data_IF_023332403971
#
_entry.id   IF_023332403971
#
_cell.length_a   1.000
_cell.length_b   1.000
_cell.length_c   1.000
_cell.angle_alpha   90.00
_cell.angle_beta   90.00
_cell.angle_gamma   90.00
#
_symmetry.space_group_name_H-M   'P 1'
#
loop_
_entity.id
_entity.type
_entity.pdbx_description
1 polymer ?
#
# COMPACT_ATOMS: atom_id res chain seq x y z
N UNK A 1 -11.38 -6.91 -29.12
CA UNK A 1 -11.33 -7.79 -27.73
C UNK A 1 -9.88 -8.70 -27.79
N UNK A 2 -9.58 -9.24 -29.24
CA UNK A 2 -8.27 -10.25 -29.60
C UNK A 2 -6.90 -9.38 -28.98
N UNK A 3 -7.18 -8.08 -29.30
CA UNK A 3 -6.04 -7.15 -29.25
C UNK A 3 -5.96 -7.30 -27.63
N UNK A 4 -6.82 -6.82 -27.07
CA UNK A 4 -6.86 -6.76 -25.52
C UNK A 4 -6.74 -7.87 -24.95
N UNK A 5 -6.61 -8.93 -25.48
CA UNK A 5 -6.79 -10.08 -24.43
C UNK A 5 -5.24 -10.67 -25.04
N UNK A 6 -4.80 -9.95 -26.17
CA UNK A 6 -2.82 -10.42 -26.66
C UNK A 6 -2.57 -9.50 -25.42
N UNK A 7 -2.71 -7.97 -24.98
CA UNK A 7 -2.10 -7.04 -24.33
C UNK A 7 -1.94 -7.94 -23.09
N UNK A 8 -2.86 -8.15 -22.62
CA UNK A 8 -3.02 -8.39 -21.42
C UNK A 8 -2.29 -9.76 -21.03
N UNK A 9 -1.78 -10.60 -22.02
CA UNK A 9 -1.36 -12.12 -22.15
C UNK A 9 0.36 -11.75 -22.11
N UNK A 10 0.67 -10.37 -22.65
CA UNK A 10 1.88 -10.08 -22.59
C UNK A 10 2.04 -9.35 -21.35
N UNK A 11 1.40 -8.66 -20.85
CA UNK A 11 1.79 -7.74 -19.98
C UNK A 11 1.97 -8.94 -18.74
N UNK A 12 0.99 -9.84 -18.66
CA UNK A 12 1.14 -10.87 -17.86
C UNK A 12 2.38 -11.54 -17.95
N UNK A 13 2.85 -11.93 -18.96
CA UNK A 13 4.07 -12.90 -18.91
C UNK A 13 5.31 -11.86 -19.44
N UNK A 14 5.38 -10.75 -19.03
CA UNK A 14 6.38 -9.83 -18.95
C UNK A 14 6.41 -9.61 -17.31
N UNK A 15 5.39 -9.50 -16.72
CA UNK A 15 5.49 -9.92 -15.06
C UNK A 15 6.05 -10.50 -14.57
N UNK A 16 5.76 -11.64 -15.78
CA UNK A 16 6.45 -13.16 -14.66
C UNK A 16 7.58 -13.33 -15.12
N UNK A 17 7.75 -13.27 -15.86
CA UNK A 17 9.40 -13.34 -16.97
C UNK A 17 10.20 -12.74 -15.61
N UNK A 18 10.20 -11.57 -15.53
CA UNK A 18 11.28 -11.03 -14.02
C UNK A 18 11.10 -12.19 -13.01
N UNK A 19 9.83 -12.35 -13.00
CA UNK A 19 9.44 -12.74 -11.68
C UNK A 19 10.39 -14.44 -11.35
N UNK A 20 10.64 -14.57 -12.77
CA UNK A 20 10.86 -15.61 -12.85
C UNK A 20 12.57 -15.93 -12.16
N UNK A 21 12.52 -14.95 -12.29
CA UNK A 21 14.26 -14.68 -12.86
C UNK A 21 14.48 -14.24 -11.53
N UNK A 22 13.92 -14.16 -10.83
CA UNK A 22 13.99 -13.97 -10.26
C UNK A 22 14.42 -13.84 -9.62
N UNK A 23 14.32 -14.56 -9.36
CA UNK A 23 14.75 -14.55 -8.84
C UNK A 23 15.02 -13.43 -8.26
N UNK A 24 15.24 -12.79 -9.08
CA UNK A 24 15.34 -11.53 -8.47
C UNK A 24 14.00 -11.28 -7.67
N UNK A 25 13.53 -11.98 -8.26
CA UNK A 25 12.74 -11.53 -7.93
C UNK A 25 12.92 -12.08 -6.52
N UNK A 26 12.85 -13.18 -6.12
CA UNK A 26 12.53 -13.15 -5.02
C UNK A 26 13.21 -12.77 -4.61
N UNK A 27 14.54 -12.40 -4.67
CA UNK A 27 15.29 -12.12 -4.01
C UNK A 27 14.62 -10.99 -3.67
N UNK A 28 13.61 -11.01 -4.48
CA UNK A 28 13.63 -9.79 -3.64
C UNK A 28 13.21 -10.00 -2.63
N UNK A 29 12.49 -11.13 -2.84
CA UNK A 29 12.43 -11.16 -1.32
C UNK A 29 13.36 -10.71 -0.36
N UNK A 30 14.17 -10.93 -0.63
CA UNK A 30 15.28 -10.97 0.27
C UNK A 30 14.81 -9.51 0.21
N UNK A 31 15.09 -8.56 -0.65
CA UNK A 31 15.14 -7.41 -0.65
C UNK A 31 13.96 -6.82 0.41
N UNK A 32 13.68 -7.91 0.26
CA UNK A 32 12.63 -7.38 1.35
C UNK A 32 12.65 -7.31 2.88
N UNK A 33 13.53 -8.13 3.31
CA UNK A 33 13.78 -8.00 4.62
C UNK A 33 14.72 -7.17 5.03
N UNK A 34 15.75 -6.97 3.74
CA UNK A 34 16.42 -5.80 4.32
C UNK A 34 15.44 -4.51 4.75
N UNK A 35 14.46 -4.67 3.77
CA UNK A 35 13.73 -3.02 4.04
C UNK A 35 13.51 -3.45 5.28
N UNK A 36 13.17 -4.35 5.81
CA UNK A 36 12.48 -4.75 6.97
C UNK A 36 13.53 -3.84 8.28
N UNK A 37 14.71 -4.51 7.63
CA UNK A 37 15.41 -4.14 8.95
C UNK A 37 15.07 -2.53 8.85
N UNK A 38 15.17 -1.75 8.66
CA UNK A 38 14.87 -0.90 8.23
C UNK A 38 14.03 -0.44 8.62
N UNK A 39 12.98 -1.13 8.90
CA UNK A 39 12.01 -0.42 9.32
C UNK A 39 12.47 -0.75 11.17
N UNK A 40 13.24 -1.17 11.37
CA UNK A 40 13.87 -1.77 12.97
C UNK A 40 14.45 -0.01 13.65
N UNK A 41 14.57 0.12 12.23
CA UNK A 41 14.92 1.97 12.76
C UNK A 41 13.85 2.86 13.40
N UNK A 42 12.56 1.83 13.33
CA UNK A 42 11.80 2.88 13.99
C UNK A 42 11.55 2.70 15.19
N UNK A 43 12.06 1.60 15.84
CA UNK A 43 11.87 1.31 17.98
C UNK A 43 11.65 2.66 18.21
N UNK A 44 12.19 3.86 17.43
CA UNK A 44 12.73 4.93 18.06
C UNK A 44 10.80 5.32 18.00
N UNK A 45 10.36 5.35 17.53
CA UNK A 45 9.23 6.41 17.21
C UNK A 45 7.96 5.52 17.99
N UNK A 46 8.47 3.86 18.17
CA UNK A 46 7.43 2.71 18.90
C UNK A 46 7.25 3.97 20.45
N UNK A 47 7.97 4.17 20.93
CA UNK A 47 7.81 5.01 22.35
C UNK A 47 7.10 5.78 22.04
N UNK A 48 6.87 6.75 21.46
CA UNK A 48 6.47 7.70 21.60
C UNK A 48 4.92 7.55 20.86
N UNK A 49 4.45 6.59 20.25
CA UNK A 49 3.46 6.29 19.28
C UNK A 49 2.41 5.40 20.00
N UNK A 50 1.28 6.84 19.99
CA UNK A 50 0.08 6.07 20.19
C UNK A 50 -0.65 4.70 20.05
N UNK A 51 -1.17 4.46 20.89
CA UNK A 51 -1.80 3.08 21.09
C UNK A 51 -2.96 2.97 20.29
N UNK A 52 -3.13 2.64 19.17
CA UNK A 52 -4.90 2.32 18.51
C UNK A 52 -5.32 1.35 19.09
N UNK A 53 -7.08 1.12 18.89
CA UNK A 53 -7.54 0.12 18.91
C UNK A 53 -7.23 -0.94 17.22
N UNK A 54 -7.33 -2.37 17.67
CA UNK A 54 -7.50 -2.39 17.00
C UNK A 54 -8.67 -3.44 16.85
N UNK A 55 -9.89 -3.46 17.12
CA UNK A 55 -11.01 -4.30 17.19
C UNK A 55 -12.01 -3.57 16.57
N UNK A 56 -11.88 -2.04 16.14
CA UNK A 56 -13.21 -1.88 15.26
C UNK A 56 -12.97 -0.71 14.46
N UNK A 57 -13.85 -0.45 13.53
CA UNK A 57 -12.99 0.23 12.53
C UNK A 57 -14.28 2.02 12.81
N UNK A 58 -13.35 3.08 12.41
CA UNK A 58 -14.53 3.76 12.94
C UNK A 58 -14.90 4.31 11.27
N UNK A 59 -14.24 3.39 10.05
CA UNK A 59 -14.39 3.67 8.89
C UNK A 59 -15.32 3.28 8.32
N UNK A 60 -16.44 3.93 7.46
CA UNK A 60 -17.79 3.12 6.61
C UNK A 60 -16.87 1.76 5.87
N UNK A 61 -18.10 0.58 6.62
CA UNK A 61 -17.77 -0.60 5.84
C UNK A 61 -17.72 -0.57 3.78
N UNK A 62 -16.58 -0.68 3.23
CA UNK A 62 -16.65 -1.03 1.81
C UNK A 62 -15.81 0.40 1.64
N UNK A 63 -15.13 1.38 2.16
CA UNK A 63 -14.53 2.41 1.88
C UNK A 63 -13.21 2.25 1.72
N UNK A 64 -12.23 3.14 0.79
CA UNK A 64 -11.01 2.72 1.08
C UNK A 64 -10.33 2.61 2.56
N UNK A 65 -10.64 3.64 3.30
CA UNK A 65 -10.12 3.73 4.31
C UNK A 65 -10.21 2.59 5.48
N UNK A 66 -11.93 1.49 5.47
CA UNK A 66 -11.95 1.00 6.13
C UNK A 66 -11.11 -0.70 6.04
N UNK A 67 -10.86 -0.22 4.34
CA UNK A 67 -10.30 -1.36 3.80
C UNK A 67 -8.62 -1.56 4.19
N UNK A 68 -7.91 -0.57 4.21
CA UNK A 68 -6.83 -0.63 5.16
C UNK A 68 -6.75 -0.23 6.45
N UNK A 69 -7.71 -0.05 6.55
CA UNK A 69 -7.68 -0.22 8.35
C UNK A 69 -7.63 -1.48 8.67
N UNK A 70 -8.71 -2.26 7.85
CA UNK A 70 -8.61 -3.69 8.14
C UNK A 70 -7.68 -4.33 8.25
N UNK A 71 -6.91 -4.36 6.99
CA UNK A 71 -5.38 -4.38 6.60
C UNK A 71 -4.22 -4.70 7.49
N UNK A 72 -4.69 -3.18 7.86
CA UNK A 72 -3.67 -2.60 8.68
C UNK A 72 -4.01 -1.93 10.23
N UNK A 73 -4.69 -3.32 11.13
CA UNK A 73 -5.41 -2.42 12.65
C UNK A 73 -4.35 -1.57 13.04
N UNK A 74 -2.73 -1.56 12.96
CA UNK A 74 -2.10 -0.21 13.64
C UNK A 74 -2.88 1.20 13.50
N UNK A 75 -3.16 1.46 11.74
CA UNK A 75 -3.82 2.65 11.12
C UNK A 75 -4.80 3.63 12.68
N UNK A 76 -4.72 4.39 12.28
CA UNK A 76 -5.48 5.45 13.49
C UNK A 76 -6.69 5.18 12.76
N UNK A 77 -8.00 5.49 13.87
CA UNK A 77 -9.34 5.47 13.84
C UNK A 77 -9.77 6.64 13.11
N UNK A 78 -8.94 7.83 13.73
CA UNK A 78 -9.30 9.17 12.59
C UNK A 78 -8.40 9.76 12.42
N UNK A 79 -8.26 9.54 11.14
CA UNK A 79 -7.08 9.52 10.07
C UNK A 79 -7.47 10.80 8.86
N UNK A 80 -9.16 10.85 8.33
CA UNK A 80 -9.68 11.14 7.80
C UNK A 80 -10.10 10.33 6.07
N UNK A 81 -10.24 11.01 5.45
CA UNK A 81 -10.23 10.63 4.36
C UNK A 81 -8.93 10.49 3.63
N UNK A 82 -9.11 8.99 2.62
CA UNK A 82 -7.48 8.13 2.36
C UNK A 82 -6.24 9.54 1.70
N UNK A 83 -6.40 10.70 1.11
CA UNK A 83 -5.64 11.57 0.82
C UNK A 83 -4.98 12.67 2.51
N UNK A 84 -5.32 12.32 3.54
CA UNK A 84 -5.37 12.61 4.35
C UNK A 84 -4.15 12.05 5.28
N UNK A 85 -4.80 10.65 5.24
CA UNK A 85 -3.83 9.88 6.18
C UNK A 85 -2.28 10.17 6.21
N UNK A 86 -1.59 10.27 5.31
CA UNK A 86 -0.34 10.34 5.51
C UNK A 86 -0.03 11.63 6.26
N UNK A 87 -0.70 13.01 6.11
CA UNK A 87 -0.41 13.74 7.18
C UNK A 87 -0.97 13.24 8.76
N UNK A 88 -2.23 12.86 8.67
CA UNK A 88 -2.46 12.17 9.90
C UNK A 88 -1.55 11.61 10.70
N UNK A 89 -0.80 10.50 9.89
CA UNK A 89 -0.10 9.30 10.57
C UNK A 89 0.95 10.25 10.92
N UNK A 90 1.34 10.73 10.02
CA UNK A 90 3.41 11.87 10.52
C UNK A 90 2.91 12.63 11.66
N UNK A 91 1.48 12.99 12.10
CA UNK A 91 1.33 13.81 12.82
C UNK A 91 1.20 12.92 14.47
N UNK A 92 0.95 11.55 14.20
CA UNK A 92 0.28 10.44 15.18
C UNK A 92 1.98 9.77 15.17
N UNK A 93 2.95 9.99 14.81
CA UNK A 93 4.48 9.42 14.96
C UNK A 93 4.88 8.68 14.27
N UNK A 94 4.07 8.38 13.28
CA UNK A 94 4.50 7.00 12.18
C UNK A 94 5.44 7.67 11.40
N UNK A 95 6.42 6.77 10.42
CA UNK A 95 7.20 7.68 9.57
C UNK A 95 6.53 7.22 8.49
N UNK A 96 6.54 8.18 7.71
CA UNK A 96 6.23 8.21 6.25
C UNK A 96 7.45 8.15 4.99
N UNK A 97 7.16 8.17 3.80
CA UNK A 97 8.18 8.48 2.42
C UNK A 97 7.79 7.77 1.94
N UNK A 98 8.43 7.97 0.71
CA UNK A 98 8.26 7.84 -0.77
C UNK A 98 8.60 6.48 -1.49
N UNK A 99 8.79 5.45 -0.63
CA UNK A 99 9.49 3.93 -1.03
C UNK A 99 8.38 3.13 -0.60
N UNK A 100 8.39 2.35 -1.15
CA UNK A 100 7.37 1.26 -0.91
C UNK A 100 7.84 0.12 -0.24
N UNK A 101 7.34 -0.71 0.86
CA UNK A 101 7.17 -1.65 1.38
C UNK A 101 6.12 -2.87 1.76
N UNK A 102 6.20 -3.76 1.33
CA UNK A 102 4.99 -4.34 1.91
C UNK A 102 5.09 -4.26 3.46
N UNK A 103 3.70 -4.17 3.23
CA UNK A 103 2.76 -3.70 4.74
C UNK A 103 2.39 -2.30 4.80
N UNK A 104 3.09 -1.82 4.21
CA UNK A 104 3.00 -0.07 4.52
C UNK A 104 1.58 0.27 3.68
N UNK A 105 1.14 1.51 4.00
CA UNK A 105 0.18 1.62 3.28
C UNK A 105 0.38 2.91 2.42
N UNK A 106 -0.30 2.41 1.42
CA UNK A 106 0.24 3.20 -0.10
C UNK A 106 -1.02 4.51 0.07
N UNK A 107 -0.85 5.98 0.15
CA UNK A 107 -1.47 6.81 0.50
C UNK A 107 -1.55 7.88 -0.74
N UNK A 108 -2.72 7.74 -1.66
CA UNK A 108 -2.52 8.82 -2.87
C UNK A 108 -3.49 10.02 -2.63
N UNK A 109 -2.93 11.19 -3.13
CA UNK A 109 -3.92 12.59 -2.89
C UNK A 109 -4.73 13.16 -3.78
N UNK A 110 -5.21 12.04 -5.07
CA UNK A 110 -5.79 12.69 -5.95
C UNK A 110 -7.64 12.89 -5.65
N UNK A 111 -8.26 13.50 -6.82
CA UNK A 111 -9.57 13.47 -6.30
C UNK A 111 -9.90 14.04 -5.07
N UNK A 112 -9.69 14.54 -4.50
CA UNK A 112 -9.48 15.65 -3.29
C UNK A 112 -9.81 14.79 -2.04
N UNK A 113 -10.24 13.36 -2.39
CA UNK A 113 -10.94 12.55 -1.48
C UNK A 113 -9.04 11.62 -0.95
N UNK A 114 -8.60 11.82 -2.25
CA UNK A 114 -7.56 10.76 -2.07
C UNK A 114 -7.82 9.31 -2.01
N UNK A 115 -7.35 8.45 -1.89
CA UNK A 115 -7.23 7.03 -1.65
C UNK A 115 -6.41 5.60 -0.94
N UNK A 116 -6.51 5.19 -0.52
CA UNK A 116 -5.04 3.90 0.35
C UNK A 116 -5.61 2.92 0.18
N UNK A 117 -4.56 1.69 0.45
CA UNK A 117 -4.19 0.95 0.23
C UNK A 117 -3.03 0.17 0.80
N UNK A 118 -3.26 -1.05 1.22
CA UNK A 118 -2.31 -1.46 1.76
C UNK A 118 -1.27 -2.21 0.70
N UNK A 119 0.54 -2.29 1.41
CA UNK A 119 1.00 -2.99 -0.06
C UNK A 119 1.58 -4.13 0.08
N UNK A 120 1.20 -4.94 -0.86
CA UNK A 120 1.29 -6.87 -0.81
C UNK A 120 2.37 -7.02 -1.46
N UNK A 121 3.03 -6.41 -2.47
CA UNK A 121 4.12 -6.70 -2.88
C UNK A 121 5.10 -5.62 -3.77
N UNK A 122 5.81 -5.92 -3.85
CA UNK A 122 6.85 -4.50 -4.40
C UNK A 122 7.99 -4.89 -5.40
N UNK A 123 8.34 -4.74 -6.46
CA UNK A 123 9.11 -4.68 -7.47
C UNK A 123 10.69 -3.55 -7.37
N UNK A 124 9.63 -2.31 -7.25
CA UNK A 124 10.72 -1.13 -7.32
C UNK A 124 9.50 -0.46 -6.90
N UNK A 125 9.78 0.94 -7.46
CA UNK A 125 9.31 2.36 -6.67
C UNK A 125 8.16 2.45 -7.62
N UNK A 126 8.23 1.35 -9.18
CA UNK A 126 7.20 2.26 -9.76
C UNK A 126 6.80 0.81 -10.04
N UNK A 127 6.49 -0.08 -9.45
CA UNK A 127 5.61 -1.34 -9.92
C UNK A 127 5.71 -2.20 -8.02
N UNK A 128 4.05 -2.04 -8.27
CA UNK A 128 4.05 -2.72 -6.47
C UNK A 128 2.26 -3.44 -6.51
N UNK A 129 2.13 -3.95 -6.16
CA UNK A 129 0.65 -4.68 -6.16
C UNK A 129 -0.12 -4.21 -4.42
N UNK A 130 -1.42 -4.28 -4.38
CA UNK A 130 -2.04 -3.71 -2.90
C UNK A 130 -3.07 -4.51 -2.92
N UNK A 131 -3.58 -4.50 -1.62
CA UNK A 131 -4.85 -4.86 -1.60
C UNK A 131 -5.67 -3.89 -1.06
N UNK A 132 -6.97 -3.76 -1.43
CA UNK A 132 -7.98 -2.31 -0.85
C UNK A 132 -8.87 -2.37 -1.65
N UNK A 133 -9.84 -1.95 -0.89
CA UNK A 133 -11.37 -1.50 -1.18
C UNK A 133 -11.64 -0.22 -1.55
N UNK A 134 -13.06 -0.42 -2.12
CA UNK A 134 -13.55 0.76 -3.04
C UNK A 134 -12.83 1.57 -4.01
N UNK A 135 -12.04 0.26 -4.87
CA UNK A 135 -11.33 0.67 -5.70
C UNK A 135 -12.58 0.42 -7.14
N UNK A 136 -12.81 1.43 -8.21
CA UNK A 136 -13.61 1.54 -9.14
C UNK A 136 -15.16 0.72 -8.26
N UNK A 137 -15.35 1.14 -7.56
CA UNK A 137 -16.53 0.93 -7.07
C UNK A 137 -16.56 -0.29 -6.34
N UNK A 138 -15.77 -1.17 -6.26
CA UNK A 138 -15.73 -2.25 -5.75
C UNK A 138 -15.44 -2.37 -4.16
N UNK A 139 -16.62 -2.73 -3.31
CA UNK A 139 -16.49 -2.07 -1.93
C UNK A 139 -16.02 -3.36 -1.30
N UNK A 140 -15.84 -4.76 -1.82
CA UNK A 140 -14.70 -5.68 -0.92
C UNK A 140 -13.61 -5.26 -1.00
N UNK A 141 -12.57 -6.30 0.01
CA UNK A 141 -10.93 -5.75 0.06
C UNK A 141 -10.40 -6.96 -1.04
N UNK A 142 -9.87 -6.27 -2.22
CA UNK A 142 -8.99 -7.32 -3.07
C UNK A 142 -7.86 -6.61 -3.56
N UNK A 143 -7.12 -7.51 -4.15
CA UNK A 143 -6.11 -6.77 -5.12
C UNK A 143 -6.41 -6.87 -6.55
N UNK A 144 -7.16 -5.49 -6.74
CA UNK A 144 -7.80 -5.56 -8.48
C UNK A 144 -7.22 -4.95 -9.18
N UNK A 145 -5.24 -4.62 -9.29
CA UNK A 145 -4.74 -3.47 -9.98
C UNK A 145 -3.78 -5.06 -10.34
N UNK A 146 -3.11 -5.48 -9.62
CA UNK A 146 -2.23 -6.63 -10.03
C UNK A 146 -0.86 -5.33 -9.90
N UNK A 147 0.22 -5.98 -10.60
CA UNK A 147 1.35 -5.02 -10.49
C UNK A 147 0.90 -3.43 -11.31
N UNK A 148 1.23 -2.58 -10.89
CA UNK A 148 1.08 -1.42 -11.59
C UNK A 148 1.93 -0.29 -10.83
N UNK A 149 1.98 0.73 -11.29
CA UNK A 149 2.83 2.05 -11.29
C UNK A 149 2.27 3.14 -10.13
N UNK A 150 2.37 3.30 -9.14
CA UNK A 150 1.94 4.32 -7.84
C UNK A 150 2.19 5.51 -7.87
N UNK A 151 3.24 5.63 -8.91
CA UNK A 151 3.15 7.23 -9.16
C UNK A 151 2.94 8.10 -10.00
N UNK A 152 2.06 7.35 -10.31
CA UNK A 152 1.20 7.95 -11.99
C UNK A 152 -0.37 7.45 -11.48
N UNK A 153 -0.46 6.74 -10.15
CA UNK A 153 -2.36 6.20 -10.06
C UNK A 153 -3.09 6.96 -10.20
N UNK A 154 -2.74 7.73 -8.84
CA UNK A 154 -3.85 8.49 -8.55
C UNK A 154 -3.16 9.66 -7.59
N UNK A 155 -2.34 10.52 -8.45
CA UNK A 155 -1.50 11.48 -7.96
C UNK A 155 -0.49 11.05 -7.10
N UNK A 156 -0.04 11.86 -6.41
CA UNK A 156 1.10 11.51 -5.31
C UNK A 156 1.01 10.66 -4.79
N UNK A 157 1.81 9.64 -4.44
CA UNK A 157 1.89 8.72 -3.27
C UNK A 157 2.82 8.81 -2.30
N UNK A 158 2.28 8.46 -0.98
CA UNK A 158 2.75 8.72 -0.23
C UNK A 158 2.30 7.34 1.17
N UNK A 159 3.73 6.31 1.53
CA UNK A 159 3.84 5.98 2.28
C UNK A 159 3.69 5.54 3.74
N UNK A 160 2.53 5.13 4.37
CA UNK A 160 3.18 4.70 6.11
C UNK A 160 3.85 3.58 6.22
N UNK A 161 4.12 3.76 7.12
CA UNK A 161 4.59 2.58 7.61
C UNK A 161 4.71 1.82 8.92
N UNK A 162 4.50 1.08 9.02
CA UNK A 162 4.44 0.30 10.61
C UNK A 162 5.74 0.43 11.34
N UNK A 163 5.37 0.75 12.08
CA UNK A 163 6.76 0.96 13.64
C UNK A 163 6.98 -0.29 14.22
#
# INVERSE_FOLDING_TARGET
ASANTTLQAQVQAAAQTPAATPAAAQTQAAVQPTVQTQAAAAPVATTSRPTYSTSASSYPVGECTWGAKTLAPWAGDYWGNGGQWAASAAAAGFRTGSQPQVGAIACWNDGGYGHVAVVTAVQSTTSIQVSESNYNGIRSIGNYRGWFNPTTAQGTVTYIYPN
#
